data_IF_997134642070
#
_entry.id   IF_997134642070
#
_cell.length_a   1.000
_cell.length_b   1.000
_cell.length_c   1.000
_cell.angle_alpha   90.00
_cell.angle_beta   90.00
_cell.angle_gamma   90.00
#
_symmetry.space_group_name_H-M   'P 1'
#
loop_
_entity.id
_entity.type
_entity.pdbx_description
1 polymer ?
#
# COMPACT_ATOMS: atom_id res chain seq x y z
N UNK A 1 1.98 20.53 35.50
CA UNK A 1 0.73 20.70 35.17
C UNK A 1 1.12 21.22 33.48
N UNK A 2 1.18 22.60 33.51
CA UNK A 2 1.62 22.96 32.15
C UNK A 2 2.46 21.97 30.94
N UNK A 3 3.52 21.24 31.52
CA UNK A 3 4.09 20.22 30.70
C UNK A 3 3.00 18.67 29.94
N UNK A 4 2.29 18.41 30.94
CA UNK A 4 1.00 17.87 30.55
C UNK A 4 0.04 18.55 29.68
N UNK A 5 -0.46 19.35 29.73
CA UNK A 5 -1.43 20.66 29.06
C UNK A 5 -0.73 20.62 27.47
N UNK A 6 0.33 20.42 27.42
CA UNK A 6 1.33 20.54 25.91
C UNK A 6 1.05 18.73 24.89
N UNK A 7 0.84 17.99 25.93
CA UNK A 7 0.78 16.83 25.68
C UNK A 7 1.84 15.81 26.30
N UNK A 8 2.80 16.39 27.28
CA UNK A 8 4.18 15.49 27.38
C UNK A 8 3.48 14.23 28.71
N UNK A 9 3.17 13.30 28.34
CA UNK A 9 2.68 12.23 29.28
C UNK A 9 3.46 11.19 29.72
N UNK A 10 4.86 11.34 29.49
CA UNK A 10 6.01 10.98 29.89
C UNK A 10 6.76 11.38 31.26
N UNK A 11 5.81 12.35 31.97
CA UNK A 11 5.93 13.05 32.94
C UNK A 11 5.21 12.13 34.30
N UNK A 12 6.31 11.83 35.42
CA UNK A 12 5.85 11.71 36.36
C UNK A 12 6.05 13.06 37.84
N UNK A 13 5.01 12.68 38.94
CA UNK A 13 5.43 13.80 39.82
C UNK A 13 5.74 13.00 40.78
N UNK A 14 7.17 13.43 41.32
CA UNK A 14 7.76 12.70 42.98
C UNK A 14 6.69 13.08 43.66
N UNK A 15 6.45 11.60 44.61
CA UNK A 15 6.00 11.98 45.99
C UNK A 15 7.12 12.34 46.83
N UNK A 16 6.85 13.94 47.48
CA UNK A 16 7.61 14.45 48.47
C UNK A 16 7.29 14.19 49.91
N UNK A 17 5.80 13.85 49.91
CA UNK A 17 5.53 13.51 51.25
C UNK A 17 4.63 12.58 51.17
N UNK A 18 3.88 12.11 52.80
CA UNK A 18 2.91 10.74 53.06
C UNK A 18 1.79 11.22 53.63
N UNK A 19 1.45 12.53 53.34
CA UNK A 19 0.07 12.82 53.69
C UNK A 19 -0.83 12.89 52.44
N UNK A 20 -2.08 13.59 52.43
CA UNK A 20 -3.09 13.51 51.42
C UNK A 20 -2.63 13.94 50.16
N UNK A 21 -1.66 14.71 49.95
CA UNK A 21 -1.67 15.66 48.74
C UNK A 21 -0.56 14.37 48.45
N UNK A 22 0.40 13.91 48.86
CA UNK A 22 1.17 12.14 48.35
C UNK A 22 0.37 11.24 47.76
N UNK A 23 -1.23 10.73 48.25
CA UNK A 23 -2.60 10.16 47.45
C UNK A 23 -2.54 11.05 46.25
N UNK A 24 -2.86 12.20 46.69
CA UNK A 24 -3.19 12.73 45.22
C UNK A 24 -2.13 12.96 44.19
N UNK A 25 -1.36 13.15 44.16
CA UNK A 25 0.10 12.86 43.25
C UNK A 25 0.25 11.07 43.04
N UNK A 26 -0.57 10.10 43.92
CA UNK A 26 -0.03 8.81 43.00
C UNK A 26 -1.78 8.72 42.28
N UNK A 27 -2.53 9.23 42.67
CA UNK A 27 -3.61 9.23 41.68
C UNK A 27 -3.68 9.68 40.47
N UNK A 28 -2.94 10.99 40.50
CA UNK A 28 -2.80 11.75 39.59
C UNK A 28 -1.89 11.22 38.28
N UNK A 29 -0.93 10.38 38.74
CA UNK A 29 0.42 9.26 37.91
C UNK A 29 -0.56 7.93 37.36
N UNK A 30 -1.39 7.31 38.02
CA UNK A 30 -1.97 6.34 38.24
C UNK A 30 -2.67 7.02 36.70
N UNK A 31 -3.67 7.96 37.00
CA UNK A 31 -4.57 8.62 35.43
C UNK A 31 -3.73 8.78 34.48
N UNK A 32 -2.09 9.46 34.77
CA UNK A 32 -1.38 9.49 33.84
C UNK A 32 -1.25 8.83 32.99
N UNK A 33 -0.86 7.31 33.67
CA UNK A 33 -0.68 6.10 32.61
C UNK A 33 -1.89 5.99 32.01
N UNK A 34 -3.23 5.54 32.46
CA UNK A 34 -4.32 5.44 32.00
C UNK A 34 -4.38 5.73 30.85
N UNK A 35 -3.95 7.31 30.86
CA UNK A 35 -4.93 7.79 29.84
C UNK A 35 -3.76 7.66 28.60
N UNK A 36 -2.14 7.15 28.88
CA UNK A 36 -1.16 6.99 28.20
C UNK A 36 -1.88 5.68 27.23
N UNK A 37 -2.22 4.50 28.04
CA UNK A 37 -2.42 3.43 27.64
C UNK A 37 -3.85 3.20 26.64
N UNK A 38 -5.00 4.43 27.11
CA UNK A 38 -6.17 4.43 25.98
C UNK A 38 -5.56 5.36 24.92
N UNK A 39 -4.57 6.37 25.16
CA UNK A 39 -4.05 6.78 23.53
C UNK A 39 -3.39 5.60 22.55
N UNK A 40 -2.60 4.64 23.33
CA UNK A 40 -1.85 4.17 22.67
C UNK A 40 -3.29 2.63 21.43
N UNK A 41 -3.95 2.69 22.29
CA UNK A 41 -5.68 1.86 22.57
C UNK A 41 -5.92 2.41 21.04
N UNK A 42 -6.36 3.53 21.27
CA UNK A 42 -7.30 4.34 20.74
C UNK A 42 -6.31 4.72 19.02
N UNK A 43 -5.05 4.59 19.57
CA UNK A 43 -4.06 4.83 17.97
C UNK A 43 -4.05 3.23 17.23
N UNK A 44 -4.47 2.20 18.09
CA UNK A 44 -3.90 0.70 17.17
C UNK A 44 -5.15 0.26 16.67
N UNK A 45 -6.20 0.69 17.61
CA UNK A 45 -8.12 0.75 16.87
C UNK A 45 -8.03 1.60 15.55
N UNK A 46 -7.92 2.86 15.59
CA UNK A 46 -7.36 3.63 14.10
C UNK A 46 -6.72 3.17 13.24
N UNK A 47 -5.61 2.44 13.29
CA UNK A 47 -4.29 1.54 11.98
C UNK A 47 -5.09 0.29 11.97
N UNK A 48 -5.90 -0.15 13.13
CA UNK A 48 -6.88 -1.62 12.85
C UNK A 48 -7.63 -1.24 11.68
N UNK A 49 -8.75 -0.63 12.04
CA UNK A 49 -9.84 0.05 11.39
C UNK A 49 -9.52 0.74 9.93
N UNK A 50 -8.06 1.19 9.43
CA UNK A 50 -7.48 1.69 8.06
C UNK A 50 -7.07 0.57 7.49
N UNK A 51 -6.73 -0.18 8.03
CA UNK A 51 -6.26 -1.82 7.63
C UNK A 51 -7.36 -2.40 6.96
N UNK A 52 -7.80 -2.74 7.92
CA UNK A 52 -9.71 -3.61 8.15
C UNK A 52 -10.57 -2.75 6.51
N UNK A 53 -10.65 -1.27 6.53
CA UNK A 53 -11.07 -0.69 5.12
C UNK A 53 -10.76 -1.02 3.98
N UNK A 54 -9.24 -0.61 3.96
CA UNK A 54 -8.12 -1.12 3.10
C UNK A 54 -8.70 -2.40 2.23
N UNK A 55 -8.73 -3.35 3.28
CA UNK A 55 -8.60 -5.05 2.76
C UNK A 55 -9.81 -4.67 1.96
N UNK A 56 -11.33 -4.36 3.12
CA UNK A 56 -12.75 -4.30 2.14
C UNK A 56 -12.81 -3.63 1.36
N UNK A 57 -12.17 -2.54 0.81
CA UNK A 57 -11.91 -1.59 -0.61
C UNK A 57 -11.81 -2.63 -1.90
N UNK A 58 -10.31 -2.90 -1.01
CA UNK A 58 -9.57 -3.85 -2.06
C UNK A 58 -10.35 -5.16 -2.49
N UNK A 59 -11.49 -5.72 -1.46
CA UNK A 59 -12.22 -7.09 -2.06
C UNK A 59 -13.47 -6.34 -2.91
N UNK A 60 -13.67 -5.56 -2.71
CA UNK A 60 -14.60 -4.97 -3.55
C UNK A 60 -14.06 -5.15 -5.03
N UNK A 61 -12.97 -5.04 -5.72
CA UNK A 61 -12.40 -5.46 -6.95
C UNK A 61 -12.03 -6.90 -6.81
N UNK A 62 -13.35 -7.58 -6.77
CA UNK A 62 -13.68 -8.89 -7.37
C UNK A 62 -12.15 -9.45 -8.38
N UNK A 63 -11.53 -9.98 -8.26
CA UNK A 63 -10.36 -10.02 -9.27
C UNK A 63 -10.45 -11.03 -10.33
N UNK A 64 -11.19 -12.26 -9.77
CA UNK A 64 -11.79 -13.11 -10.33
C UNK A 64 -12.82 -12.40 -11.51
N UNK A 65 -14.07 -11.45 -11.46
CA UNK A 65 -14.66 -10.54 -12.50
C UNK A 65 -14.23 -10.09 -13.61
N UNK A 66 -12.56 -9.30 -12.66
CA UNK A 66 -11.75 -8.60 -13.81
C UNK A 66 -11.31 -9.54 -14.85
N UNK A 67 -10.83 -10.53 -14.42
CA UNK A 67 -10.01 -11.70 -15.33
C UNK A 67 -11.75 -12.43 -16.58
N UNK A 68 -12.53 -12.33 -15.82
CA UNK A 68 -13.51 -12.75 -16.95
C UNK A 68 -13.90 -12.04 -17.89
N UNK A 69 -13.91 -10.32 -17.32
CA UNK A 69 -14.01 -9.43 -18.37
C UNK A 69 -13.50 -8.98 -19.40
N UNK A 70 -12.07 -9.10 -18.96
CA UNK A 70 -10.66 -9.18 -19.59
C UNK A 70 -10.87 -10.23 -21.03
N UNK A 71 -10.98 -11.60 -20.50
CA UNK A 71 -10.90 -12.73 -21.59
C UNK A 71 -12.46 -12.62 -22.73
N UNK A 72 -13.24 -12.19 -21.92
CA UNK A 72 -14.73 -11.95 -22.75
C UNK A 72 -14.22 -10.79 -23.71
N UNK A 73 -13.36 -10.05 -23.65
CA UNK A 73 -13.06 -8.59 -24.65
C UNK A 73 -12.23 -9.46 -25.58
N UNK A 74 -11.17 -10.70 -25.07
CA UNK A 74 -10.22 -10.70 -25.72
C UNK A 74 -10.49 -11.94 -27.12
N UNK A 75 -11.41 -12.74 -26.16
CA UNK A 75 -12.22 -13.72 -27.07
C UNK A 75 -13.33 -13.56 -28.09
N UNK A 76 -13.56 -11.48 -27.64
CA UNK A 76 -14.79 -10.96 -28.93
C UNK A 76 -14.09 -10.92 -30.24
N UNK A 77 -12.75 -10.09 -29.42
CA UNK A 77 -11.75 -9.50 -30.71
C UNK A 77 -11.16 -10.87 -31.57
N UNK A 78 -10.71 -11.47 -30.86
CA UNK A 78 -10.42 -12.99 -31.41
C UNK A 78 -11.11 -13.05 -32.89
N UNK A 79 -12.83 -13.62 -31.94
CA UNK A 79 -13.70 -14.13 -33.17
C UNK A 79 -13.81 -12.68 -34.14
N UNK A 80 -13.77 -11.28 -34.05
CA UNK A 80 -13.65 -10.58 -35.24
C UNK A 80 -12.03 -10.59 -35.89
N UNK A 81 -11.32 -11.22 -35.69
CA UNK A 81 -9.46 -11.38 -36.62
C UNK A 81 -8.56 -10.21 -36.38
N UNK A 82 -9.65 -9.39 -34.51
CA UNK A 82 -8.89 -8.41 -34.45
C UNK A 82 -8.13 -8.74 -33.47
N UNK A 83 -6.76 -9.83 -33.74
CA UNK A 83 -5.42 -10.04 -33.19
C UNK A 83 -4.65 -9.24 -32.79
N UNK A 84 -4.04 -8.09 -32.90
CA UNK A 84 -3.32 -6.66 -32.15
C UNK A 84 -4.07 -6.49 -31.43
N UNK A 85 -5.47 -6.04 -31.28
CA UNK A 85 -6.27 -5.75 -30.17
C UNK A 85 -6.45 -6.44 -29.24
N UNK A 86 -6.41 -8.07 -29.56
CA UNK A 86 -6.55 -9.14 -28.50
C UNK A 86 -5.46 -9.10 -27.72
N UNK A 87 -4.14 -8.78 -28.49
CA UNK A 87 -3.00 -8.79 -27.35
C UNK A 87 -2.39 -7.79 -26.38
N UNK A 88 -3.03 -6.46 -26.88
CA UNK A 88 -3.05 -5.82 -25.90
C UNK A 88 -4.14 -5.85 -24.66
N UNK A 89 -5.09 -5.85 -25.22
CA UNK A 89 -6.37 -6.98 -23.82
C UNK A 89 -5.80 -7.60 -22.93
N UNK A 90 -4.90 -8.58 -23.41
CA UNK A 90 -4.48 -9.49 -22.43
C UNK A 90 -3.41 -8.95 -21.38
N UNK A 91 -2.20 -7.94 -22.48
CA UNK A 91 -1.55 -7.50 -21.73
C UNK A 91 -1.57 -6.54 -20.63
N UNK A 92 -2.83 -6.03 -20.91
CA UNK A 92 -3.91 -5.19 -19.98
C UNK A 92 -4.50 -6.12 -18.93
N UNK A 93 -4.73 -7.14 -19.39
CA UNK A 93 -5.39 -8.76 -18.22
C UNK A 93 -4.12 -8.89 -17.24
N UNK A 94 -3.01 -9.12 -17.82
CA UNK A 94 -1.72 -9.55 -16.94
C UNK A 94 -1.27 -8.46 -15.90
N UNK A 95 -1.12 -7.38 -16.45
CA UNK A 95 -0.93 -5.99 -15.83
C UNK A 95 -1.85 -5.99 -14.54
N UNK A 96 -3.31 -5.86 -14.47
CA UNK A 96 -4.45 -5.80 -13.82
C UNK A 96 -4.32 -7.25 -12.91
N UNK A 97 -4.14 -8.10 -13.13
CA UNK A 97 -3.95 -9.43 -12.27
C UNK A 97 -2.64 -8.98 -11.16
N UNK A 98 -1.76 -8.65 -12.03
CA UNK A 98 -0.45 -8.09 -10.86
C UNK A 98 -0.91 -7.11 -9.87
N UNK A 99 -1.59 -6.26 -10.35
CA UNK A 99 -2.30 -5.18 -9.14
C UNK A 99 -2.88 -5.58 -8.48
N UNK A 100 -3.87 -6.58 -8.44
CA UNK A 100 -4.89 -7.02 -7.67
C UNK A 100 -4.67 -8.68 -7.00
N UNK A 101 -3.18 -9.13 -7.30
CA UNK A 101 -2.86 -10.32 -6.82
C UNK A 101 -2.53 -10.00 -5.46
N UNK A 102 -2.83 -10.35 -4.23
CA UNK A 102 -2.29 -9.42 -3.30
C UNK A 102 -1.90 -10.75 -2.15
N UNK A 103 -1.23 -11.94 -2.59
CA UNK A 103 -0.72 -13.22 -2.57
C UNK A 103 0.65 -12.74 -1.84
N UNK A 104 0.93 -12.04 -2.39
CA UNK A 104 2.68 -11.37 -2.33
C UNK A 104 2.92 -10.35 -1.91
N UNK A 105 3.02 -9.55 -0.45
CA UNK A 105 3.49 -8.61 0.05
C UNK A 105 4.69 -7.39 -1.03
N UNK A 106 5.52 -8.72 -0.84
CA UNK A 106 7.38 -8.28 -0.91
C UNK A 106 7.22 -9.34 -2.27
N UNK A 107 8.16 -8.93 -3.16
CA UNK A 107 8.41 -9.80 -5.08
C UNK A 107 10.02 -9.43 -4.89
N UNK A 108 10.64 -10.28 -6.04
CA UNK A 108 11.92 -9.80 -6.11
C UNK A 108 11.83 -8.69 -6.83
N UNK A 109 13.35 -7.85 -7.03
CA UNK A 109 13.39 -6.58 -8.36
C UNK A 109 12.96 -7.41 -9.77
N UNK A 110 13.63 -8.23 -10.11
CA UNK A 110 13.41 -8.73 -11.20
C UNK A 110 11.83 -8.91 -11.75
N UNK A 111 10.78 -9.81 -10.63
CA UNK A 111 9.38 -10.07 -10.34
C UNK A 111 8.87 -8.75 -10.71
N UNK A 112 9.38 -7.85 -10.24
CA UNK A 112 8.20 -6.12 -10.36
C UNK A 112 8.16 -5.35 -11.58
N UNK A 113 10.21 -5.58 -12.01
CA UNK A 113 10.54 -4.55 -13.12
C UNK A 113 10.22 -5.63 -14.83
N UNK A 114 9.49 -7.02 -14.26
CA UNK A 114 9.06 -7.81 -15.77
C UNK A 114 7.94 -7.05 -15.85
N UNK A 115 7.01 -6.81 -14.62
CA UNK A 115 5.69 -6.34 -14.69
C UNK A 115 5.70 -5.26 -15.33
N UNK A 116 6.50 -4.15 -14.61
CA UNK A 116 6.64 -2.41 -15.32
C UNK A 116 7.35 -2.29 -16.30
N UNK A 117 7.85 -3.00 -17.01
CA UNK A 117 8.40 -3.58 -18.55
C UNK A 117 6.88 -3.80 -19.31
N UNK A 118 6.30 -4.65 -19.17
CA UNK A 118 4.69 -4.95 -19.71
C UNK A 118 3.89 -3.55 -19.34
N UNK A 119 4.12 -2.62 -18.28
CA UNK A 119 3.41 -1.76 -17.95
C UNK A 119 3.52 -0.33 -18.87
N UNK A 120 4.71 -0.26 -18.74
CA UNK A 120 5.64 0.74 -19.79
C UNK A 120 5.14 0.66 -21.22
N UNK A 121 5.36 -0.52 -21.88
CA UNK A 121 5.02 -0.96 -23.18
C UNK A 121 3.45 -0.50 -23.28
N UNK A 122 2.49 -0.99 -22.56
CA UNK A 122 1.26 -0.62 -22.93
C UNK A 122 1.30 0.86 -23.01
N UNK A 123 1.47 1.46 -21.82
CA UNK A 123 1.62 3.05 -21.52
C UNK A 123 2.53 3.39 -23.11
N UNK A 124 3.54 2.75 -23.85
CA UNK A 124 3.86 3.70 -24.98
C UNK A 124 2.80 3.44 -26.06
N UNK A 125 2.02 2.37 -25.75
CA UNK A 125 0.93 2.18 -27.04
C UNK A 125 -0.12 3.39 -26.90
N UNK A 126 -0.28 3.54 -25.88
CA UNK A 126 -1.38 4.81 -25.40
C UNK A 126 -0.86 5.99 -25.77
N UNK A 127 0.39 6.39 -25.79
CA UNK A 127 0.87 7.45 -26.19
C UNK A 127 1.19 7.50 -27.89
N UNK A 128 1.18 6.80 -28.46
CA UNK A 128 1.54 6.74 -30.15
C UNK A 128 2.92 6.75 -30.21
N UNK A 129 3.72 5.75 -29.29
CA UNK A 129 5.06 5.28 -29.21
C UNK A 129 6.35 6.77 -28.97
N UNK A 130 4.98 7.91 -28.57
CA UNK A 130 6.12 9.02 -28.14
C UNK A 130 6.94 8.51 -26.28
N UNK A 131 6.15 7.08 -25.78
CA UNK A 131 6.76 7.44 -24.49
C UNK A 131 8.57 6.50 -24.75
N UNK A 132 9.81 7.48 -24.43
CA UNK A 132 10.86 6.61 -23.87
C UNK A 132 11.22 6.17 -22.79
N UNK A 133 11.78 5.10 -22.67
CA UNK A 133 11.73 4.57 -21.33
C UNK A 133 12.99 3.36 -21.50
N UNK A 134 13.95 3.51 -20.54
CA UNK A 134 14.98 2.64 -20.03
C UNK A 134 14.79 2.04 -18.69
N UNK A 135 15.08 0.56 -18.44
CA UNK A 135 15.30 0.08 -16.98
C UNK A 135 16.79 -0.82 -17.36
N UNK A 136 17.46 -0.54 -16.29
CA UNK A 136 18.27 -1.12 -15.68
C UNK A 136 18.49 -1.27 -14.25
N UNK A 137 18.96 -2.58 -14.14
CA UNK A 137 18.75 -2.92 -13.01
C UNK A 137 20.19 -4.06 -12.75
N UNK A 138 21.13 -3.50 -11.77
CA UNK A 138 22.25 -4.72 -11.88
C UNK A 138 21.94 -5.76 -11.57
N UNK A 139 22.70 -6.47 -12.03
CA UNK A 139 22.41 -8.28 -11.61
C UNK A 139 21.89 -8.72 -10.00
N UNK A 140 23.03 -8.19 -9.44
CA UNK A 140 23.30 -8.67 -7.88
C UNK A 140 21.76 -7.80 -6.92
N UNK A 141 20.81 -6.80 -7.59
CA UNK A 141 19.91 -6.30 -6.83
C UNK A 141 18.49 -7.62 -8.01
N UNK A 142 19.02 -7.99 -8.70
CA UNK A 142 17.68 -9.02 -9.57
C UNK A 142 16.38 -9.78 -8.41
N UNK A 143 17.35 -10.46 -7.63
CA UNK A 143 16.98 -11.79 -6.57
C UNK A 143 16.16 -10.73 -5.00
N UNK A 144 16.56 -9.05 -4.53
CA UNK A 144 16.43 -8.49 -3.41
C UNK A 144 14.85 -8.54 -3.38
N UNK A 145 14.30 -8.39 -2.59
CA UNK A 145 13.09 -8.57 -2.36
C UNK A 145 12.80 -6.77 -2.29
N UNK A 146 11.78 -6.61 -2.62
CA UNK A 146 11.09 -5.23 -2.38
C UNK A 146 9.67 -5.33 -2.04
N UNK A 147 8.97 -4.23 -1.62
CA UNK A 147 7.52 -3.97 -1.23
C UNK A 147 7.27 -3.83 -3.10
N UNK A 148 5.95 -4.94 -3.52
CA UNK A 148 5.66 -4.96 -4.46
C UNK A 148 4.96 -3.92 -5.06
N UNK A 149 5.18 -3.51 -6.50
CA UNK A 149 4.61 -2.17 -6.83
C UNK A 149 5.47 -0.97 -6.44
N UNK A 150 6.19 -0.99 -5.74
CA UNK A 150 6.96 0.38 -5.25
C UNK A 150 7.46 1.95 -6.04
N UNK A 151 7.83 1.20 -7.37
CA UNK A 151 8.41 2.08 -8.33
C UNK A 151 7.61 2.21 -9.09
N UNK A 152 5.89 2.01 -9.43
CA UNK A 152 5.29 2.33 -9.85
C UNK A 152 4.40 3.63 -10.15
N UNK A 153 4.20 3.88 -8.58
CA UNK A 153 3.79 5.03 -8.43
C UNK A 153 4.86 6.72 -8.91
N UNK A 154 6.60 6.11 -8.81
CA UNK A 154 6.99 6.86 -8.98
C UNK A 154 7.43 7.28 -11.25
N UNK A 155 6.70 5.88 -11.54
CA UNK A 155 6.70 6.15 -13.21
C UNK A 155 5.36 6.53 -13.41
N UNK A 156 4.36 6.56 -12.64
CA UNK A 156 3.05 6.68 -13.31
C UNK A 156 3.00 8.54 -12.93
N UNK A 157 3.92 9.14 -12.21
CA UNK A 157 4.41 10.35 -11.96
C UNK A 157 4.91 11.38 -13.22
N UNK A 158 5.69 10.55 -13.35
CA UNK A 158 6.70 10.93 -14.55
C UNK A 158 5.95 10.68 -15.77
N UNK A 159 4.99 9.92 -16.18
CA UNK A 159 4.08 9.96 -17.55
C UNK A 159 3.40 11.13 -17.72
N UNK A 160 2.63 11.62 -16.46
CA UNK A 160 1.98 12.53 -16.38
C UNK A 160 2.18 13.49 -16.05
#
# INVERSE_FOLDING_TARGET
MERIQNGELDFTMERKKQDEFGMIIDSFNYMLVRIKELLHTVQRQRNNYYKLEMLALKSKLNPHFLYNVFDMIYWKMVLKNEYEIADVVATLADILRYCVNHKKEFVTVQEDMRYLSSYLSFQRLLLNEKLQYEIRIPDELSECEMPKLLIQPLVENAIK
#
